data_IF_949160362391
#
_entry.id   IF_949160362391
#
_cell.length_a   1.000
_cell.length_b   1.000
_cell.length_c   1.000
_cell.angle_alpha   90.00
_cell.angle_beta   90.00
_cell.angle_gamma   90.00
#
_symmetry.space_group_name_H-M   'P 1'
#
loop_
_entity.id
_entity.type
_entity.pdbx_description
1 polymer ?
#
# COMPACT_ATOMS: atom_id res chain seq x y z
N UNK A 1 -0.17 2.05 23.81
CA UNK A 1 0.99 2.49 23.55
C UNK A 1 0.35 3.22 21.70
N UNK A 2 0.59 4.49 21.80
CA UNK A 2 0.05 5.20 20.67
C UNK A 2 1.14 4.86 19.95
N UNK A 3 0.98 3.60 18.63
CA UNK A 3 1.66 3.42 17.38
C UNK A 3 1.66 4.59 16.74
N UNK A 4 2.60 5.66 16.76
CA UNK A 4 2.72 6.93 15.77
C UNK A 4 3.69 6.12 14.68
N UNK A 5 2.83 6.25 13.22
CA UNK A 5 3.71 6.20 12.26
C UNK A 5 3.94 7.64 11.28
N UNK A 6 5.29 7.74 10.65
CA UNK A 6 5.28 8.77 10.26
C UNK A 6 5.44 8.23 8.33
N UNK A 7 5.19 9.29 7.41
CA UNK A 7 5.75 9.13 6.15
C UNK A 7 5.68 10.38 5.56
N UNK A 8 7.18 10.39 5.06
CA UNK A 8 7.19 11.85 4.16
C UNK A 8 7.40 11.60 2.31
N UNK A 9 6.79 12.96 2.29
CA UNK A 9 7.14 13.02 0.35
C UNK A 9 7.22 13.71 0.50
N UNK A 10 8.36 13.57 -0.45
CA UNK A 10 9.28 14.89 -1.40
C UNK A 10 8.86 14.64 -2.60
N UNK A 11 8.63 15.82 -3.38
CA UNK A 11 7.83 15.97 -4.43
C UNK A 11 9.26 15.93 -5.24
N UNK A 12 8.95 15.28 -6.69
CA UNK A 12 10.51 15.20 -7.46
C UNK A 12 9.95 16.01 -8.87
N UNK A 13 9.31 15.51 -9.69
CA UNK A 13 8.80 16.26 -10.73
C UNK A 13 7.29 15.71 -11.20
N UNK A 14 6.85 16.17 -12.04
CA UNK A 14 5.28 15.78 -12.39
C UNK A 14 4.52 15.20 -11.46
N UNK A 15 3.82 14.22 -11.57
CA UNK A 15 3.41 13.77 -9.83
C UNK A 15 3.78 12.04 -9.08
N UNK A 16 4.98 12.53 -9.49
CA UNK A 16 6.39 11.78 -8.87
C UNK A 16 6.81 12.06 -7.73
N UNK A 17 6.56 11.00 -6.88
CA UNK A 17 6.74 11.51 -5.13
C UNK A 17 7.99 10.50 -4.73
N UNK A 18 9.05 10.86 -3.93
CA UNK A 18 9.78 10.40 -3.43
C UNK A 18 9.12 10.09 -1.79
N UNK A 19 8.89 8.48 -1.69
CA UNK A 19 8.34 8.39 -0.04
C UNK A 19 8.97 7.82 0.91
N UNK A 20 9.64 8.18 1.83
CA UNK A 20 10.48 7.65 3.24
C UNK A 20 9.32 7.37 4.29
N UNK A 21 9.55 6.18 4.67
CA UNK A 21 8.80 5.15 6.01
C UNK A 21 9.52 5.93 7.45
N UNK A 22 9.36 6.74 7.77
CA UNK A 22 9.62 7.08 9.38
C UNK A 22 9.75 6.21 10.31
N UNK A 23 10.81 5.79 10.99
CA UNK A 23 11.22 5.19 11.83
C UNK A 23 11.68 3.51 11.52
N UNK A 24 11.75 3.25 10.15
CA UNK A 24 11.92 2.50 9.06
C UNK A 24 13.46 2.18 8.61
N UNK A 25 13.74 0.79 8.36
CA UNK A 25 15.24 1.09 6.83
C UNK A 25 14.37 0.42 6.13
N UNK A 26 13.17 0.50 5.48
CA UNK A 26 12.59 0.33 4.07
C UNK A 26 13.55 1.30 3.89
N UNK A 27 13.67 0.44 1.98
CA UNK A 27 13.91 2.08 1.16
C UNK A 27 13.07 2.55 0.71
N UNK A 28 13.08 3.89 -0.01
CA UNK A 28 11.94 4.80 -0.14
C UNK A 28 11.35 4.15 -1.59
N UNK A 29 10.00 4.33 -1.30
CA UNK A 29 9.11 3.97 -2.56
C UNK A 29 9.12 5.27 -3.51
N UNK A 30 8.94 5.10 -4.77
CA UNK A 30 8.59 6.08 -5.49
C UNK A 30 7.22 5.70 -6.33
N UNK A 31 6.26 7.05 -5.85
CA UNK A 31 5.17 6.79 -6.14
C UNK A 31 4.73 7.54 -7.40
N UNK A 32 4.30 6.94 -8.16
CA UNK A 32 3.94 7.93 -9.90
C UNK A 32 2.64 7.38 -10.38
N UNK A 33 1.87 8.27 -11.08
CA UNK A 33 0.83 8.55 -11.85
C UNK A 33 1.45 7.61 -13.04
N UNK A 34 0.18 6.93 -13.69
CA UNK A 34 0.73 6.15 -14.84
C UNK A 34 0.52 8.03 -15.65
N UNK A 35 1.07 7.47 -17.44
CA UNK A 35 0.56 8.45 -18.35
C UNK A 35 -0.67 8.44 -18.47
N UNK A 36 -1.44 9.79 -18.91
CA UNK A 36 -0.59 10.61 -18.92
C UNK A 36 -0.31 12.10 -18.17
N UNK A 37 -0.82 11.37 -17.30
CA UNK A 37 -0.01 12.20 -15.75
C UNK A 37 1.29 12.44 -15.26
N UNK A 38 1.71 11.20 -15.33
CA UNK A 38 3.03 10.61 -14.59
C UNK A 38 3.80 9.54 -15.63
N UNK A 39 4.94 9.29 -15.64
CA UNK A 39 5.90 8.46 -15.96
C UNK A 39 5.15 7.28 -15.50
N UNK A 40 5.03 6.97 -14.63
CA UNK A 40 4.69 5.72 -14.49
C UNK A 40 6.11 4.75 -13.51
N UNK A 41 6.98 5.28 -13.11
CA UNK A 41 8.10 4.77 -12.42
C UNK A 41 7.83 4.38 -11.23
N UNK A 42 6.71 4.38 -10.60
CA UNK A 42 6.21 3.13 -9.50
C UNK A 42 4.90 3.19 -9.20
N UNK A 43 4.23 2.28 -8.48
CA UNK A 43 3.14 2.40 -8.01
C UNK A 43 2.14 3.84 -8.04
N UNK A 44 0.92 3.54 -8.86
CA UNK A 44 0.24 4.93 -8.34
C UNK A 44 -0.68 5.26 -7.23
N UNK A 45 -0.89 5.99 -6.22
CA UNK A 45 -1.49 6.11 -5.37
C UNK A 45 -2.84 4.90 -5.39
N UNK A 46 -3.61 4.82 -6.20
CA UNK A 46 -4.65 4.01 -6.20
C UNK A 46 -4.63 2.48 -5.99
N UNK A 47 -3.40 2.12 -6.54
CA UNK A 47 -2.70 0.83 -6.21
C UNK A 47 -2.41 0.54 -5.12
N UNK A 48 -1.20 1.47 -4.02
CA UNK A 48 -0.85 1.69 -3.23
C UNK A 48 -2.49 1.54 -2.35
N UNK A 49 -3.31 2.82 -2.22
CA UNK A 49 -4.46 2.20 -1.13
C UNK A 49 -5.10 0.83 -1.24
N UNK A 50 -5.08 0.76 -2.63
CA UNK A 50 -5.20 -0.65 -2.70
C UNK A 50 -5.26 -2.15 -2.11
N UNK A 51 -3.85 -1.85 -2.09
CA UNK A 51 -2.35 -2.94 -1.25
C UNK A 51 -2.40 -3.03 -0.11
N UNK A 52 -2.76 -1.68 0.68
CA UNK A 52 -3.00 -1.33 1.84
C UNK A 52 -4.08 -1.67 2.72
N UNK A 53 -5.52 -1.49 2.42
CA UNK A 53 -6.64 -2.11 2.04
C UNK A 53 -7.04 -4.03 2.29
N UNK A 54 -6.54 -4.36 1.22
CA UNK A 54 -6.33 -5.49 0.85
C UNK A 54 -5.28 -6.50 1.88
N UNK A 55 -4.28 -5.66 2.47
CA UNK A 55 -3.12 -6.39 3.37
C UNK A 55 -4.07 -6.58 4.65
N UNK A 56 -4.26 -5.19 5.38
CA UNK A 56 -5.46 -5.02 6.31
C UNK A 56 -6.44 -6.07 6.50
N UNK A 57 -7.23 -6.49 5.96
CA UNK A 57 -8.30 -6.97 5.18
C UNK A 57 -7.84 -8.47 5.50
N UNK A 58 -6.61 -8.86 4.63
CA UNK A 58 -6.18 -10.20 4.68
C UNK A 58 -5.50 -10.58 6.12
N UNK A 59 -5.34 -9.45 6.52
CA UNK A 59 -4.31 -9.70 8.30
C UNK A 59 -5.62 -9.78 9.03
N UNK A 60 -6.75 -9.21 8.99
CA UNK A 60 -7.83 -9.48 10.10
C UNK A 60 -9.02 -10.93 9.97
N UNK A 61 -8.79 -11.18 8.56
CA UNK A 61 -9.33 -12.62 7.74
C UNK A 61 -8.43 -13.85 8.77
N UNK A 62 -6.72 -13.94 8.52
CA UNK A 62 -6.20 -14.01 9.02
C UNK A 62 -6.18 -14.36 10.47
N UNK A 63 -6.17 -13.62 11.06
CA UNK A 63 -6.47 -13.58 12.80
C UNK A 63 -7.37 -14.14 13.13
N UNK A 64 -8.88 -13.84 12.60
CA UNK A 64 -10.02 -14.85 13.06
C UNK A 64 -9.77 -16.32 12.55
N UNK A 65 -9.19 -16.75 11.20
CA UNK A 65 -9.39 -18.20 10.82
C UNK A 65 -8.16 -18.89 12.25
N UNK A 66 -7.13 -18.10 12.45
CA UNK A 66 -6.11 -18.66 13.58
C UNK A 66 -6.76 -19.19 14.86
N UNK A 67 -7.37 -17.53 15.24
CA UNK A 67 -7.93 -17.52 16.45
C UNK A 67 -9.07 -18.77 16.68
N UNK A 68 -10.24 -19.15 15.57
CA UNK A 68 -10.78 -20.19 14.97
C UNK A 68 -9.71 -21.87 15.23
N UNK A 69 -8.62 -21.78 14.95
CA UNK A 69 -7.84 -22.88 14.89
C UNK A 69 -7.51 -23.52 13.39
N UNK A 70 -8.27 -23.30 12.35
CA UNK A 70 -7.95 -23.10 11.15
C UNK A 70 -6.33 -23.04 10.45
N UNK A 71 -6.28 -23.96 10.36
CA UNK A 71 -4.70 -24.41 9.27
C UNK A 71 -5.06 -23.92 8.30
N UNK A 72 -4.44 -22.22 8.14
CA UNK A 72 -4.31 -21.35 6.90
C UNK A 72 -2.81 -21.62 6.26
N UNK A 73 -3.35 -22.48 4.72
CA UNK A 73 -1.73 -22.67 3.98
C UNK A 73 -1.40 -21.48 3.40
N UNK A 74 -2.25 -20.71 2.73
CA UNK A 74 -2.00 -19.14 1.79
C UNK A 74 -2.97 -18.66 1.63
N UNK A 75 -3.42 -16.95 2.05
CA UNK A 75 -4.39 -16.38 1.11
C UNK A 75 -3.72 -15.62 0.36
N UNK A 76 -4.92 -15.83 -0.82
CA UNK A 76 -4.53 -14.56 -2.02
C UNK A 76 -5.94 -14.03 -1.92
N UNK A 77 -5.48 -12.67 -2.75
CA UNK A 77 -6.56 -11.67 -2.28
C UNK A 77 -6.44 -10.84 -3.32
N UNK A 78 -7.37 -10.24 -3.85
CA UNK A 78 -7.50 -9.75 -5.55
C UNK A 78 -8.42 -8.32 -5.17
N UNK A 79 -7.86 -6.69 -5.50
CA UNK A 79 -8.51 -5.90 -4.93
C UNK A 79 -8.78 -5.43 -6.71
N UNK A 80 -9.97 -4.70 -6.81
CA UNK A 80 -10.63 -4.26 -8.21
C UNK A 80 -10.95 -2.72 -7.80
N UNK A 81 -10.59 -1.96 -8.04
CA UNK A 81 -10.99 -0.64 -8.18
C UNK A 81 -11.58 0.22 -9.46
N UNK A 82 -12.74 0.86 -9.38
CA UNK A 82 -12.69 1.67 -10.66
C UNK A 82 -12.81 3.27 -10.31
N UNK A 83 -12.16 4.32 -10.66
CA UNK A 83 -11.56 5.52 -10.65
C UNK A 83 -12.80 6.36 -11.73
N UNK A 84 -13.64 7.32 -10.74
CA UNK A 84 -14.95 7.93 -11.36
C UNK A 84 -14.43 9.44 -11.07
N UNK A 85 -14.33 10.38 -12.18
CA UNK A 85 -14.35 11.65 -11.74
C UNK A 85 -15.55 12.27 -11.26
#
# INVERSE_FOLDING_TARGET
>A
MENTFEVTLERLDGYRFHTEFGGTELPPLVVDEPPPLGAGSGPNPSRLLATAIGSCLSASLLFCLEKSRVMVRSIRTQVVGTMRR
#
